data_IF_502175020613
#
_entry.id   IF_502175020613
#
_cell.length_a   1.000
_cell.length_b   1.000
_cell.length_c   1.000
_cell.angle_alpha   90.00
_cell.angle_beta   90.00
_cell.angle_gamma   90.00
#
_symmetry.space_group_name_H-M   'P 1'
#
loop_
_entity.id
_entity.type
_entity.pdbx_description
1 polymer ?
#
# COMPACT_ATOMS: atom_id res chain seq x y z
N UNK A 1 48.10 -0.55 -59.72
CA UNK A 1 47.66 -0.12 -58.72
C UNK A 1 46.69 -0.69 -58.66
N UNK A 2 45.86 -1.22 -57.10
CA UNK A 2 44.55 -1.31 -56.66
C UNK A 2 44.34 -0.70 -55.42
N UNK A 3 43.16 0.26 -55.36
CA UNK A 3 42.73 0.89 -54.44
C UNK A 3 41.95 0.32 -53.75
N UNK A 4 41.99 0.18 -52.69
CA UNK A 4 41.60 -0.73 -51.43
C UNK A 4 39.84 0.15 -50.61
N UNK A 5 38.66 0.29 -50.85
CA UNK A 5 37.72 0.94 -50.35
C UNK A 5 37.67 0.56 -48.67
N UNK A 6 38.40 1.13 -47.56
CA UNK A 6 38.00 0.60 -46.33
C UNK A 6 36.64 1.64 -46.23
N UNK A 7 35.37 0.70 -46.11
CA UNK A 7 34.08 1.26 -45.27
C UNK A 7 33.86 0.92 -43.72
N UNK A 8 33.76 2.02 -43.35
CA UNK A 8 33.77 2.38 -42.00
C UNK A 8 32.39 2.39 -41.93
N UNK A 9 31.69 1.35 -41.51
CA UNK A 9 30.42 0.95 -41.28
C UNK A 9 30.09 1.64 -39.73
N UNK A 10 29.58 2.95 -39.53
CA UNK A 10 29.14 3.16 -38.05
C UNK A 10 27.94 2.67 -37.24
N UNK A 11 27.91 1.75 -36.57
CA UNK A 11 27.09 0.89 -35.85
C UNK A 11 26.38 2.35 -34.95
N UNK A 12 25.27 3.02 -34.89
CA UNK A 12 24.40 3.90 -34.23
C UNK A 12 24.18 2.61 -33.39
N UNK A 13 24.40 2.44 -32.17
CA UNK A 13 23.77 1.95 -30.83
C UNK A 13 22.99 2.96 -30.67
N UNK A 14 21.85 1.92 -30.71
CA UNK A 14 20.34 2.66 -29.99
C UNK A 14 20.95 2.61 -29.08
N UNK A 15 20.50 3.39 -28.10
CA UNK A 15 21.13 4.26 -26.78
C UNK A 15 19.20 4.18 -26.67
N UNK A 16 18.45 2.74 -26.47
CA UNK A 16 17.33 3.07 -25.64
C UNK A 16 17.52 3.42 -24.08
N UNK A 17 16.44 4.49 -23.52
CA UNK A 17 16.39 4.73 -21.93
C UNK A 17 16.22 3.69 -21.67
N UNK A 18 17.20 3.06 -20.94
CA UNK A 18 17.11 1.95 -20.06
C UNK A 18 15.93 2.52 -18.89
N UNK A 19 15.39 1.98 -18.64
CA UNK A 19 14.59 1.97 -17.67
C UNK A 19 15.02 1.06 -16.92
N UNK A 20 15.73 1.99 -15.03
CA UNK A 20 16.07 1.33 -14.52
C UNK A 20 15.26 0.25 -13.92
N UNK A 21 16.04 -0.69 -13.79
CA UNK A 21 15.51 -2.43 -13.39
C UNK A 21 14.94 -1.91 -11.90
N UNK A 22 13.50 -2.02 -11.92
CA UNK A 22 12.83 -2.15 -10.65
C UNK A 22 13.24 -3.02 -9.70
N UNK A 23 13.55 -2.54 -7.94
CA UNK A 23 14.47 -3.22 -6.94
C UNK A 23 13.23 -4.42 -6.69
N UNK A 24 14.34 -5.43 -6.68
CA UNK A 24 13.51 -7.16 -5.86
C UNK A 24 13.60 -6.47 -4.65
N UNK A 25 12.08 -6.86 -4.31
CA UNK A 25 11.96 -7.01 -2.77
C UNK A 25 12.10 -8.24 -2.25
N UNK A 26 13.01 -8.15 -1.32
CA UNK A 26 13.55 -10.04 -0.13
C UNK A 26 13.23 -9.55 1.11
N UNK A 27 13.45 -10.65 1.47
CA UNK A 27 13.57 -10.61 3.14
C UNK A 27 14.86 -10.50 3.41
N UNK A 28 15.63 -9.61 4.59
CA UNK A 28 17.16 -9.70 4.84
C UNK A 28 17.33 -10.66 5.17
N UNK A 29 18.99 -11.17 5.73
CA UNK A 29 19.70 -12.00 6.13
C UNK A 29 18.83 -12.61 7.63
N UNK A 30 18.28 -12.12 8.38
CA UNK A 30 17.77 -12.20 9.68
C UNK A 30 16.27 -12.59 9.80
N UNK A 31 15.91 -12.90 8.12
CA UNK A 31 14.32 -13.07 7.80
C UNK A 31 13.30 -12.17 7.85
N UNK A 32 13.65 -10.71 8.02
CA UNK A 32 12.87 -9.84 8.37
C UNK A 32 12.34 -8.99 6.72
N UNK A 33 11.51 -8.62 6.84
CA UNK A 33 10.65 -7.78 5.79
C UNK A 33 9.85 -6.39 6.41
N UNK A 34 10.59 -5.12 6.16
CA UNK A 34 9.66 -4.12 7.43
C UNK A 34 8.74 -2.70 6.46
N UNK A 35 7.69 -3.39 6.26
CA UNK A 35 6.85 -2.01 5.43
C UNK A 35 6.82 -0.73 6.48
N UNK A 36 6.41 0.02 6.03
CA UNK A 36 6.05 1.92 6.36
C UNK A 36 5.01 1.85 5.50
N UNK A 37 3.90 1.96 5.94
CA UNK A 37 2.49 2.54 5.29
C UNK A 37 2.24 3.90 6.01
N UNK A 38 2.36 4.70 4.82
CA UNK A 38 2.12 5.98 4.72
C UNK A 38 0.20 6.33 4.32
N UNK A 39 -0.24 6.64 5.01
CA UNK A 39 -2.07 7.22 4.23
C UNK A 39 -2.52 9.04 4.82
N UNK A 40 -3.28 9.34 3.76
CA UNK A 40 -3.83 10.50 4.35
C UNK A 40 -3.39 11.60 4.55
N UNK A 41 -2.33 11.85 3.50
CA UNK A 41 -1.16 12.84 3.74
C UNK A 41 -1.79 14.19 3.43
N UNK A 42 -2.33 14.30 2.82
CA UNK A 42 -3.27 15.49 2.11
C UNK A 42 -2.76 16.70 1.70
N UNK A 43 -1.32 16.57 0.98
CA UNK A 43 0.01 17.44 1.05
C UNK A 43 -0.93 18.55 0.22
N UNK A 44 -0.23 20.00 0.54
CA UNK A 44 -0.68 21.01 -0.35
C UNK A 44 0.53 21.49 -0.35
N UNK A 45 1.03 21.50 -2.14
CA UNK A 45 2.36 22.33 -2.15
C UNK A 45 2.45 23.99 -1.84
N UNK A 46 3.44 24.19 -0.58
CA UNK A 46 3.65 25.44 -0.51
C UNK A 46 3.00 25.54 0.55
N UNK A 47 1.73 24.78 0.86
CA UNK A 47 0.61 25.17 2.34
C UNK A 47 1.71 24.86 3.51
N UNK A 48 2.08 26.10 4.18
CA UNK A 48 2.56 25.83 5.81
C UNK A 48 2.08 24.23 6.68
N UNK A 49 0.59 24.38 6.44
CA UNK A 49 -0.22 23.40 6.86
C UNK A 49 0.23 21.72 6.98
N UNK A 50 0.94 21.88 5.74
CA UNK A 50 1.79 20.26 5.40
C UNK A 50 2.78 19.95 5.27
N UNK A 51 3.58 21.44 6.30
CA UNK A 51 5.00 21.16 6.52
C UNK A 51 4.93 19.91 7.87
N UNK A 52 4.20 19.84 8.38
CA UNK A 52 4.23 18.29 9.68
C UNK A 52 4.22 16.84 9.12
N UNK A 53 3.39 17.19 7.79
CA UNK A 53 3.56 15.83 7.41
C UNK A 53 4.95 15.67 6.48
N UNK A 54 5.04 16.53 6.07
CA UNK A 54 6.98 16.26 5.90
C UNK A 54 7.51 15.93 6.44
N UNK A 55 7.75 16.53 7.68
CA UNK A 55 8.41 16.31 9.32
C UNK A 55 8.31 15.04 9.47
N UNK A 56 7.28 14.32 9.64
CA UNK A 56 6.41 13.12 9.99
C UNK A 56 7.10 12.39 9.14
N UNK A 57 6.94 12.37 7.70
CA UNK A 57 7.47 11.18 6.58
C UNK A 57 8.80 10.93 6.76
N UNK A 58 9.76 12.37 6.83
CA UNK A 58 11.14 12.07 7.08
C UNK A 58 11.54 11.48 8.26
N UNK A 59 11.01 11.69 9.66
CA UNK A 59 11.39 11.20 10.58
C UNK A 59 10.55 9.87 11.02
N UNK A 60 10.14 9.21 10.27
CA UNK A 60 9.80 7.55 10.67
C UNK A 60 10.62 7.07 9.33
N UNK A 61 11.00 7.41 8.28
CA UNK A 61 12.08 7.23 7.50
C UNK A 61 13.33 6.81 8.27
N UNK A 62 13.82 7.81 8.82
CA UNK A 62 15.11 7.58 9.30
C UNK A 62 15.06 6.72 10.90
N UNK A 63 14.09 6.36 11.26
CA UNK A 63 13.66 6.18 12.38
C UNK A 63 13.68 4.89 11.76
N UNK A 64 12.63 4.02 11.46
CA UNK A 64 12.23 2.67 11.11
C UNK A 64 13.10 1.93 9.81
N UNK A 65 13.68 3.35 9.11
CA UNK A 65 14.61 2.22 7.67
C UNK A 65 13.87 1.09 7.15
N UNK A 66 12.88 1.39 6.22
CA UNK A 66 11.76 0.49 6.08
C UNK A 66 12.79 -0.22 4.86
N UNK A 67 12.20 -1.44 4.63
CA UNK A 67 12.50 -1.98 3.54
C UNK A 67 11.75 -1.42 2.06
N UNK A 68 10.60 -1.27 2.39
CA UNK A 68 9.41 -0.87 1.37
C UNK A 68 8.58 0.31 2.18
N UNK A 69 7.84 1.43 1.19
CA UNK A 69 7.29 2.42 1.34
C UNK A 69 6.26 2.00 0.86
N UNK A 70 4.54 1.99 1.04
CA UNK A 70 3.18 2.08 0.49
C UNK A 70 2.33 3.29 1.15
N UNK A 71 2.37 4.13 0.20
CA UNK A 71 1.30 5.49 0.13
C UNK A 71 0.09 4.79 -0.41
N UNK A 72 -0.97 4.50 0.49
CA UNK A 72 -2.26 4.19 0.93
C UNK A 72 -3.16 4.83 0.50
N UNK A 73 -2.95 6.19 -0.60
CA UNK A 73 -3.98 6.84 -1.01
C UNK A 73 -4.23 8.31 -0.72
N UNK A 74 -4.66 9.25 -0.85
CA UNK A 74 -4.81 10.75 -0.53
C UNK A 74 -3.78 11.33 -0.36
N UNK A 75 -2.86 10.78 -1.41
CA UNK A 75 -1.35 11.58 -0.57
C UNK A 75 -1.35 13.35 -1.30
N UNK A 76 -2.23 13.43 -2.34
CA UNK A 76 -2.21 15.18 -2.69
C UNK A 76 -3.35 15.50 -1.94
N UNK A 77 -3.94 17.05 -1.88
CA UNK A 77 -5.04 17.43 -1.45
C UNK A 77 -4.77 19.05 -2.52
N UNK A 78 -4.47 19.24 -2.81
CA UNK A 78 -4.43 20.54 -3.33
C UNK A 78 -3.27 21.07 -5.02
N UNK A 79 -3.45 22.00 -5.28
CA UNK A 79 -2.78 22.35 -6.66
C UNK A 79 -1.82 23.07 -6.27
N UNK A 80 -0.11 22.58 -6.54
CA UNK A 80 -0.31 22.04 -8.55
C UNK A 80 0.28 20.39 -7.58
N UNK A 81 -0.63 19.56 -8.64
CA UNK A 81 -0.77 18.13 -8.19
C UNK A 81 0.67 17.28 -8.45
N UNK A 82 1.37 18.07 -9.67
CA UNK A 82 2.66 17.12 -9.94
C UNK A 82 3.54 17.60 -8.97
N UNK A 83 3.49 18.93 -8.40
CA UNK A 83 4.79 19.04 -7.76
C UNK A 83 4.37 18.63 -6.45
N UNK A 84 3.27 18.26 -5.80
CA UNK A 84 2.55 17.69 -4.67
C UNK A 84 2.94 16.49 -4.69
N UNK A 85 2.73 15.57 -5.49
CA UNK A 85 2.82 14.26 -5.61
C UNK A 85 4.87 14.07 -5.71
N UNK A 86 5.50 13.92 -6.36
CA UNK A 86 6.74 14.58 -6.27
C UNK A 86 7.17 15.34 -5.32
N UNK A 87 6.97 15.76 -4.37
CA UNK A 87 7.43 16.17 -3.11
C UNK A 87 7.34 15.00 -2.07
N UNK A 88 6.54 14.43 -1.79
CA UNK A 88 5.93 13.65 -1.07
C UNK A 88 6.48 12.61 -1.63
N UNK A 89 6.56 11.64 -2.56
CA UNK A 89 7.43 10.87 -3.30
C UNK A 89 8.87 10.62 -3.06
N UNK A 90 9.30 11.84 -3.73
CA UNK A 90 10.50 11.96 -3.48
C UNK A 90 11.24 11.63 -2.11
N UNK A 91 10.57 11.92 -0.79
CA UNK A 91 11.51 11.68 0.21
C UNK A 91 11.59 10.09 0.86
N UNK A 92 10.67 9.06 -0.06
CA UNK A 92 11.36 7.63 0.06
C UNK A 92 12.63 7.33 -1.59
N UNK A 93 12.02 8.17 -2.09
CA UNK A 93 13.35 8.08 -3.39
C UNK A 93 14.71 8.33 -2.71
N UNK A 94 15.06 9.66 -2.85
CA UNK A 94 15.85 10.09 -2.41
C UNK A 94 16.84 9.60 -1.07
N UNK A 95 16.14 8.48 -0.70
CA UNK A 95 16.75 7.93 0.41
C UNK A 95 17.15 6.10 -0.21
N UNK A 96 16.31 6.29 -1.62
CA UNK A 96 16.55 5.16 -2.78
C UNK A 96 15.72 3.73 -1.80
N UNK A 97 14.69 4.26 -0.94
CA UNK A 97 13.48 3.12 -0.70
C UNK A 97 12.79 3.01 -1.42
N UNK A 98 12.56 1.84 -2.40
CA UNK A 98 11.58 1.21 -2.86
C UNK A 98 10.31 1.87 -2.91
N UNK A 99 9.29 2.03 -3.53
CA UNK A 99 7.70 2.46 -2.66
C UNK A 99 6.71 2.00 -3.90
N UNK A 100 5.80 2.31 -3.59
CA UNK A 100 4.57 1.93 -4.00
C UNK A 100 3.28 3.01 -3.81
N UNK A 101 2.70 3.21 -4.71
CA UNK A 101 1.03 4.24 -4.36
C UNK A 101 -0.22 3.76 -5.31
N UNK A 102 -1.06 3.21 -4.03
CA UNK A 102 -2.73 3.18 -4.37
C UNK A 102 -3.06 4.55 -4.27
N UNK A 103 -4.22 4.84 -5.11
CA UNK A 103 -4.51 6.04 -5.06
C UNK A 103 -6.29 6.04 -4.19
N UNK A 104 -6.05 7.19 -3.62
CA UNK A 104 -7.12 7.66 -2.67
C UNK A 104 -8.23 8.14 -3.28
N UNK A 105 -9.63 8.63 -2.74
CA UNK A 105 -11.00 9.12 -3.90
C UNK A 105 -10.13 11.28 -3.91
N UNK A 106 -9.67 11.45 -3.11
CA UNK A 106 -9.24 12.88 -3.41
C UNK A 106 -7.70 13.18 -4.05
N UNK A 107 -6.92 12.18 -4.67
CA UNK A 107 -5.36 12.11 -5.40
C UNK A 107 -6.09 12.98 -7.05
N UNK A 108 -6.90 12.48 -7.67
CA UNK A 108 -7.74 13.11 -8.79
C UNK A 108 -8.63 14.27 -8.73
N UNK A 109 -8.67 14.78 -7.63
CA UNK A 109 -9.68 16.16 -7.34
C UNK A 109 -8.61 17.35 -7.84
N UNK A 110 -7.35 16.93 -8.06
CA UNK A 110 -6.16 18.35 -7.83
C UNK A 110 -6.07 18.71 -9.11
N UNK A 111 -6.96 18.67 -10.26
CA UNK A 111 -6.60 18.72 -12.07
C UNK A 111 -6.29 17.55 -12.70
N UNK A 112 -5.22 16.81 -12.37
CA UNK A 112 -5.17 15.69 -12.89
C UNK A 112 -5.93 14.56 -12.74
N UNK A 113 -5.94 13.61 -14.03
CA UNK A 113 -6.73 12.45 -13.84
C UNK A 113 -5.34 11.51 -12.95
N UNK A 114 -6.35 10.18 -12.61
CA UNK A 114 -5.66 9.27 -12.40
C UNK A 114 -3.91 8.42 -13.05
N UNK A 115 -4.70 9.08 -14.20
CA UNK A 115 -3.67 8.14 -15.61
C UNK A 115 -2.63 9.44 -15.51
N UNK A 116 -2.61 10.12 -15.63
CA UNK A 116 -1.67 12.01 -15.44
C UNK A 116 -0.54 11.71 -14.04
N UNK A 117 -1.84 11.33 -13.12
CA UNK A 117 -1.03 11.25 -11.84
C UNK A 117 -0.14 9.58 -11.67
N UNK A 118 -0.41 8.91 -12.44
CA UNK A 118 0.37 7.46 -12.66
C UNK A 118 1.24 7.52 -13.58
N UNK A 119 1.30 8.39 -14.61
CA UNK A 119 2.58 8.10 -15.43
C UNK A 119 3.60 9.27 -14.98
N UNK A 120 3.25 10.39 -13.55
CA UNK A 120 3.98 11.26 -12.97
C UNK A 120 4.69 10.43 -12.08
N UNK A 121 4.10 9.30 -11.60
CA UNK A 121 4.72 8.16 -10.55
C UNK A 121 6.07 7.16 -10.98
N UNK A 122 5.30 6.94 -12.62
CA UNK A 122 6.55 5.96 -13.25
C UNK A 122 7.82 6.70 -13.80
N UNK A 123 8.05 7.79 -13.57
CA UNK A 123 9.05 8.68 -13.78
C UNK A 123 10.06 8.58 -12.36
N UNK A 124 9.33 8.81 -11.03
CA UNK A 124 10.20 8.46 -10.42
C UNK A 124 11.10 7.41 -9.52
N UNK A 125 12.15 7.84 -9.23
CA UNK A 125 13.12 6.25 -9.12
C UNK A 125 12.46 5.75 -8.10
N UNK A 126 12.76 3.94 -7.78
CA UNK A 126 12.34 3.66 -7.24
C UNK A 126 10.96 3.31 -6.77
N UNK A 127 10.12 3.46 -7.67
CA UNK A 127 8.99 3.25 -7.59
C UNK A 127 8.43 2.08 -8.06
N UNK A 128 7.47 1.64 -7.77
CA UNK A 128 7.30 0.17 -7.81
C UNK A 128 5.60 -0.12 -7.94
N UNK A 129 4.70 1.11 -8.29
CA UNK A 129 3.34 1.45 -8.80
C UNK A 129 3.60 0.77 -10.40
N UNK A 130 2.61 -0.07 -10.11
CA UNK A 130 2.06 -0.67 -11.24
C UNK A 130 0.74 -0.69 -11.71
N UNK A 131 -0.14 -1.15 -12.90
CA UNK A 131 -0.92 -1.23 -13.70
C UNK A 131 -1.45 -2.53 -14.12
N UNK A 132 -1.90 -2.61 -14.24
CA UNK A 132 -3.30 -4.37 -14.65
C UNK A 132 -3.53 -3.70 -16.16
N UNK A 133 -3.32 -4.76 -17.08
CA UNK A 133 -4.48 -4.15 -18.69
C UNK A 133 -5.75 -5.21 -18.26
N UNK A 134 -6.29 -4.09 -18.48
CA UNK A 134 -8.03 -5.12 -18.42
C UNK A 134 -8.42 -5.38 -16.90
N UNK A 135 -7.88 -4.62 -16.34
CA UNK A 135 -8.40 -4.70 -14.76
C UNK A 135 -8.60 -3.45 -14.45
N UNK A 136 -10.20 -2.59 -14.31
CA UNK A 136 -10.10 -1.88 -13.53
C UNK A 136 -9.43 -0.99 -12.47
N UNK A 137 -9.38 0.46 -12.70
CA UNK A 137 -8.36 1.31 -11.57
C UNK A 137 -7.10 1.64 -12.25
N UNK A 138 -6.30 2.37 -11.66
CA UNK A 138 -5.06 2.88 -12.15
C UNK A 138 -3.68 2.41 -11.23
N UNK A 139 -4.11 2.26 -9.86
CA UNK A 139 -2.72 0.93 -9.37
C UNK A 139 -2.68 0.01 -8.58
N UNK A 140 -3.43 -1.19 -9.70
CA UNK A 140 -3.63 -2.43 -9.21
C UNK A 140 -2.12 -3.36 -9.55
N UNK A 141 -1.41 -3.69 -8.60
CA UNK A 141 -0.04 -4.20 -8.83
C UNK A 141 0.57 -5.78 -7.78
N UNK A 142 1.25 -6.25 -8.01
CA UNK A 142 1.53 -7.58 -6.85
C UNK A 142 3.51 -7.22 -6.75
N UNK A 143 3.35 -7.10 -5.56
CA UNK A 143 4.78 -7.29 -5.00
C UNK A 143 5.44 -8.61 -4.37
N UNK A 144 5.87 -9.29 -5.04
CA UNK A 144 6.18 -10.63 -4.32
C UNK A 144 7.56 -10.87 -3.76
N UNK A 145 7.46 -10.43 -2.39
CA UNK A 145 8.46 -10.48 -1.45
C UNK A 145 9.73 -12.01 -1.45
N UNK A 146 10.75 -11.90 -2.05
CA UNK A 146 11.84 -12.97 -2.30
C UNK A 146 12.24 -13.52 -1.09
N UNK A 147 12.13 -14.74 -0.99
CA UNK A 147 13.15 -15.37 0.27
C UNK A 147 14.19 -14.41 0.52
N UNK A 148 14.84 -14.66 1.55
CA UNK A 148 16.27 -13.83 2.41
C UNK A 148 17.64 -14.32 1.53
N UNK A 149 17.62 -15.81 0.54
CA UNK A 149 18.42 -15.96 -0.36
C UNK A 149 18.16 -15.47 -2.05
N UNK A 150 17.10 -15.10 -2.11
CA UNK A 150 16.59 -14.77 -3.48
C UNK A 150 15.53 -15.74 -4.64
N UNK A 151 15.98 -17.19 -3.89
CA UNK A 151 15.95 -18.18 -4.96
C UNK A 151 14.14 -18.52 -5.17
N UNK A 152 12.82 -18.15 -4.05
CA UNK A 152 11.63 -17.93 -4.18
C UNK A 152 11.24 -17.11 -3.92
N UNK A 153 9.62 -16.83 -4.24
CA UNK A 153 8.77 -16.16 -3.71
C UNK A 153 8.30 -16.65 -1.96
N UNK A 154 8.37 -15.85 -0.97
CA UNK A 154 8.25 -16.37 0.24
C UNK A 154 7.35 -15.36 0.69
N UNK A 155 6.30 -14.32 -0.04
CA UNK A 155 5.41 -13.41 0.81
C UNK A 155 4.76 -12.42 -0.48
N UNK A 156 3.53 -12.25 -0.67
CA UNK A 156 3.15 -11.68 -1.21
C UNK A 156 2.27 -10.25 -0.82
N UNK A 157 2.60 -9.39 -1.96
CA UNK A 157 2.04 -7.93 -1.33
C UNK A 157 0.83 -7.62 -2.32
N UNK A 158 -0.63 -8.01 -2.03
CA UNK A 158 -1.48 -7.15 -3.47
C UNK A 158 -1.56 -5.41 -3.02
N UNK A 159 -1.77 -4.67 -3.84
CA UNK A 159 -2.15 -3.10 -3.73
C UNK A 159 -3.01 -3.24 -4.74
N UNK A 160 -4.01 -2.63 -4.26
CA UNK A 160 -5.42 -2.27 -5.07
C UNK A 160 -6.23 -0.97 -5.18
N UNK A 161 -5.90 -0.74 -6.41
CA UNK A 161 -7.11 0.45 -6.60
C UNK A 161 -8.63 0.67 -6.54
N UNK A 162 -8.76 1.39 -4.98
CA UNK A 162 -10.37 1.29 -4.19
C UNK A 162 -10.95 2.45 -4.51
N UNK A 163 -10.25 2.79 -5.97
CA UNK A 163 -11.37 3.80 -6.90
C UNK A 163 -12.02 5.02 -5.97
N UNK A 164 -13.00 5.54 -6.26
CA UNK A 164 -13.35 7.19 -5.59
C UNK A 164 -14.44 7.28 -4.92
N UNK A 165 -15.50 7.60 -5.75
CA UNK A 165 -16.88 7.75 -5.53
C UNK A 165 -17.92 6.54 -6.72
N UNK A 166 -19.38 6.32 -6.29
CA UNK A 166 -19.56 5.24 -6.80
C UNK A 166 -20.46 6.26 -7.95
N UNK A 167 -20.32 5.85 -8.78
CA UNK A 167 -20.62 6.22 -10.49
C UNK A 167 -22.25 5.23 -10.64
N UNK A 168 -22.74 4.33 -9.69
CA UNK A 168 -24.24 3.67 -9.82
C UNK A 168 -25.39 4.23 -9.73
N UNK A 169 -26.12 4.59 -10.06
CA UNK A 169 -27.50 5.40 -10.24
C UNK A 169 -27.89 4.92 -8.85
N UNK A 170 -28.56 5.81 -8.07
CA UNK A 170 -28.98 5.88 -6.97
C UNK A 170 -28.07 4.83 -5.78
N UNK A 171 -26.70 4.58 -5.77
CA UNK A 171 -25.61 4.32 -4.76
C UNK A 171 -24.68 5.22 -4.66
N UNK A 172 -25.21 6.02 -3.30
CA UNK A 172 -23.87 6.79 -3.14
C UNK A 172 -22.85 6.76 -2.50
N UNK A 173 -22.05 7.41 -1.69
CA UNK A 173 -21.06 7.61 -1.08
C UNK A 173 -19.55 6.96 -2.01
N UNK A 174 -19.16 5.92 -1.37
CA UNK A 174 -17.69 5.28 -2.36
C UNK A 174 -17.93 4.27 -3.02
N UNK A 175 -16.92 3.82 -3.92
CA UNK A 175 -17.13 2.87 -4.90
C UNK A 175 -16.04 1.43 -4.17
N UNK A 176 -16.54 0.11 -4.92
CA UNK A 176 -15.74 -1.19 -4.13
C UNK A 176 -15.22 -1.71 -5.52
N UNK A 177 -14.25 -2.64 -4.62
CA UNK A 177 -13.21 -3.48 -5.23
C UNK A 177 -13.98 -4.02 -6.67
N UNK A 178 -13.57 -3.81 -7.93
CA UNK A 178 -14.12 -4.35 -8.72
C UNK A 178 -14.37 -5.79 -9.12
N UNK A 179 -15.15 -6.31 -9.65
CA UNK A 179 -15.28 -7.82 -9.63
C UNK A 179 -14.30 -8.46 -10.78
N UNK A 180 -13.49 -7.86 -11.83
CA UNK A 180 -12.73 -8.14 -12.19
C UNK A 180 -10.84 -7.93 -12.05
N UNK A 181 -10.55 -7.20 -10.43
CA UNK A 181 -10.07 -6.66 -9.51
C UNK A 181 -10.05 -7.78 -8.73
N UNK A 182 -11.05 -8.47 -8.22
CA UNK A 182 -11.43 -10.03 -7.55
C UNK A 182 -11.23 -11.08 -8.10
N UNK A 183 -11.23 -11.05 -9.82
CA UNK A 183 -11.11 -12.26 -10.17
C UNK A 183 -9.56 -12.36 -10.40
N UNK A 184 -8.91 -10.91 -10.53
CA UNK A 184 -7.48 -10.87 -10.74
C UNK A 184 -6.56 -11.42 -9.69
N UNK A 185 -6.79 -10.60 -8.69
CA UNK A 185 -6.66 -11.04 -7.00
C UNK A 185 -6.02 -12.74 -6.93
N UNK A 186 -7.69 -13.73 -7.22
CA UNK A 186 -7.86 -15.10 -6.91
C UNK A 186 -7.23 -15.67 -8.29
N UNK A 187 -7.13 -15.13 -9.43
CA UNK A 187 -6.70 -16.01 -10.35
C UNK A 187 -4.78 -15.65 -10.01
N UNK A 188 -4.06 -14.85 -9.21
CA UNK A 188 -3.03 -14.77 -9.17
C UNK A 188 -2.77 -15.62 -7.76
N UNK A 189 -2.97 -15.54 -6.85
CA UNK A 189 -3.13 -16.57 -5.07
C UNK A 189 -3.08 -17.46 -5.96
N UNK A 190 -4.17 -18.10 -6.37
CA UNK A 190 -4.25 -19.53 -6.94
C UNK A 190 -2.52 -19.64 -7.51
N UNK A 191 -1.87 -19.44 -8.95
CA UNK A 191 -1.20 -19.11 -9.41
C UNK A 191 -0.11 -19.41 -8.42
N UNK A 192 -0.08 -18.62 -7.37
CA UNK A 192 1.52 -18.44 -6.66
C UNK A 192 1.57 -19.74 -5.48
N UNK A 193 0.16 -19.95 -5.02
CA UNK A 193 0.18 -21.28 -3.84
C UNK A 193 -0.10 -22.63 -5.18
N UNK A 194 0.05 -22.18 -6.55
CA UNK A 194 0.28 -23.73 -7.28
C UNK A 194 2.21 -23.90 -7.09
N UNK A 195 2.79 -22.33 -7.91
CA UNK A 195 4.30 -22.21 -7.65
C UNK A 195 4.96 -22.44 -6.31
N UNK A 196 4.50 -22.52 -5.23
CA UNK A 196 4.50 -22.65 -3.97
C UNK A 196 4.29 -24.45 -3.91
N UNK A 197 3.94 -25.09 -4.32
CA UNK A 197 3.71 -26.32 -3.96
C UNK A 197 2.18 -26.54 -3.34
N UNK A 198 0.97 -25.83 -3.94
CA UNK A 198 0.10 -25.90 -3.28
C UNK A 198 -0.32 -25.42 -1.71
N UNK A 199 0.90 -24.89 -1.34
CA UNK A 199 0.72 -24.45 -0.10
C UNK A 199 0.45 -22.85 -0.63
N UNK A 200 -0.56 -21.67 -0.06
CA UNK A 200 -1.22 -20.92 0.00
C UNK A 200 0.50 -19.64 0.61
N UNK A 201 0.61 -18.73 -0.71
CA UNK A 201 2.36 -18.20 0.53
C UNK A 201 1.26 -16.83 1.52
N UNK A 202 1.82 -16.20 2.60
CA UNK A 202 1.72 -15.74 3.48
C UNK A 202 1.41 -13.99 2.65
N UNK A 203 0.15 -13.28 2.38
CA UNK A 203 -0.32 -12.42 2.07
C UNK A 203 -0.86 -11.12 2.62
N UNK A 204 -0.44 -9.92 2.14
CA UNK A 204 -0.99 -8.81 2.91
C UNK A 204 -1.65 -8.14 1.76
N UNK A 205 -2.77 -7.33 1.87
CA UNK A 205 -3.30 -6.35 0.78
C UNK A 205 -3.09 -4.64 1.85
N UNK A 206 -2.68 -4.18 0.47
CA UNK A 206 -2.95 -2.48 1.02
C UNK A 206 -3.81 -1.43 -0.30
N UNK A 207 -4.50 -1.23 0.22
CA UNK A 207 -5.64 -0.24 -0.49
C UNK A 207 -6.34 1.25 0.33
N UNK A 208 -6.94 2.03 -0.31
CA UNK A 208 -7.41 2.56 0.58
C UNK A 208 -8.82 2.82 1.51
N UNK A 209 -9.74 2.57 0.44
CA UNK A 209 -10.99 2.68 1.16
C UNK A 209 -11.43 1.58 1.92
N UNK A 210 -11.68 1.28 2.67
CA UNK A 210 -12.11 0.56 4.08
C UNK A 210 -13.45 -0.88 3.23
N UNK A 211 -12.99 -2.02 3.63
CA UNK A 211 -14.17 -3.20 2.66
C UNK A 211 -15.15 -3.08 4.04
N UNK A 212 -16.80 -3.33 3.79
CA UNK A 212 -17.67 -3.13 4.55
C UNK A 212 -17.45 -3.97 5.92
N UNK A 213 -17.03 -4.91 5.90
CA UNK A 213 -16.34 -6.03 6.54
C UNK A 213 -15.84 -5.45 7.56
N UNK A 214 -14.91 -3.65 7.50
CA UNK A 214 -14.13 -3.11 8.76
C UNK A 214 -15.55 -2.70 10.03
N UNK A 215 -16.78 -2.13 9.20
CA UNK A 215 -18.17 -2.03 10.37
C UNK A 215 -18.21 -3.18 10.82
N UNK A 216 -18.46 -4.51 10.23
CA UNK A 216 -18.82 -5.65 10.67
C UNK A 216 -18.08 -6.11 11.86
N UNK A 217 -16.68 -6.30 11.99
CA UNK A 217 -15.82 -6.35 12.54
C UNK A 217 -15.29 -5.58 13.85
N UNK A 218 -15.66 -4.34 13.50
CA UNK A 218 -15.47 -3.42 14.47
C UNK A 218 -16.57 -2.96 15.88
N UNK A 219 -17.72 -3.66 15.02
CA UNK A 219 -18.90 -3.47 15.61
C UNK A 219 -19.42 -5.06 16.59
N UNK A 220 -18.38 -5.90 16.54
CA UNK A 220 -18.93 -7.35 16.60
C UNK A 220 -18.04 -7.44 18.69
N UNK A 221 -19.11 -7.48 19.44
CA UNK A 221 -18.37 -7.40 20.80
C UNK A 221 -17.75 -8.39 21.43
N UNK A 222 -17.69 -9.39 20.52
CA UNK A 222 -16.39 -10.68 21.01
C UNK A 222 -15.45 -10.49 20.22
N UNK A 223 -15.32 -9.43 19.05
CA UNK A 223 -13.79 -9.35 18.58
C UNK A 223 -13.06 -8.41 19.53
N UNK A 224 -12.04 -8.77 19.36
CA UNK A 224 -10.75 -8.12 19.69
C UNK A 224 -9.93 -6.85 18.97
N UNK A 225 -10.20 -5.38 19.28
CA UNK A 225 -10.04 -4.41 18.77
C UNK A 225 -9.08 -3.94 19.37
N UNK A 226 -7.69 -3.23 18.70
CA UNK A 226 -6.63 -2.63 19.36
C UNK A 226 -6.32 -1.38 18.81
N UNK A 227 -6.28 -0.39 19.38
CA UNK A 227 -5.68 1.13 18.46
C UNK A 227 -7.04 1.38 19.19
N UNK A 228 -7.04 3.00 18.12
CA UNK A 228 -8.55 4.01 18.40
C UNK A 228 -9.45 3.51 16.97
N UNK A 229 -10.61 3.74 17.67
CA UNK A 229 -12.25 4.18 16.54
C UNK A 229 -12.64 5.09 17.15
N UNK A 230 -12.38 6.44 16.18
CA UNK A 230 -13.75 7.88 16.67
C UNK A 230 -14.68 7.33 15.46
N UNK A 231 -14.59 6.39 14.23
CA UNK A 231 -15.34 6.76 13.52
C UNK A 231 -15.88 5.62 12.96
N UNK A 232 -17.24 5.49 12.08
CA UNK A 232 -17.40 4.68 11.63
C UNK A 232 -16.80 4.30 10.26
N UNK A 233 -16.57 3.08 9.89
CA UNK A 233 -15.89 2.97 8.55
C UNK A 233 -16.61 3.68 7.33
N UNK A 234 -15.75 4.50 6.61
CA UNK A 234 -16.93 5.05 5.48
C UNK A 234 -16.62 4.10 4.28
N UNK A 235 -16.81 3.06 4.30
CA UNK A 235 -16.87 1.85 3.34
C UNK A 235 -18.05 1.79 2.26
N UNK A 236 -17.68 1.55 1.15
CA UNK A 236 -19.16 1.37 0.20
C UNK A 236 -19.92 0.87 0.70
N UNK A 237 -21.24 1.44 0.15
CA UNK A 237 -22.66 0.65 0.50
C UNK A 237 -23.43 -0.81 -0.55
N UNK A 238 -21.73 -1.31 -1.47
CA UNK A 238 -22.18 -2.41 -1.73
C UNK A 238 -20.72 -2.97 -1.78
N UNK A 239 -21.28 -4.43 -1.36
CA UNK A 239 -20.22 -5.61 -1.08
C UNK A 239 -19.75 -6.03 -2.09
N UNK A 240 -18.53 -6.31 -2.91
CA UNK A 240 -18.36 -7.29 -3.91
C UNK A 240 -18.14 -8.97 -3.78
N UNK A 241 -17.63 -8.62 -2.03
CA UNK A 241 -17.18 -10.44 -1.87
C UNK A 241 -15.78 -10.47 -1.80
N UNK A 242 -14.90 -9.13 -2.42
CA UNK A 242 -13.73 -9.12 -1.73
C UNK A 242 -13.20 -10.09 -0.36
N UNK A 243 -13.48 -9.68 0.37
CA UNK A 243 -12.93 -10.48 1.63
C UNK A 243 -13.72 -11.96 1.60
N UNK A 244 -14.47 -12.27 0.99
CA UNK A 244 -15.17 -13.39 0.93
C UNK A 244 -13.53 -14.28 0.06
N UNK A 245 -13.74 -13.76 -1.14
CA UNK A 245 -12.36 -14.23 -1.97
C UNK A 245 -10.76 -14.18 -1.19
N UNK A 246 -10.95 -13.48 -0.35
CA UNK A 246 -8.94 -13.54 0.33
C UNK A 246 -9.75 -14.65 1.57
N UNK A 247 -10.48 -14.62 2.04
CA UNK A 247 -11.09 -15.67 2.79
C UNK A 247 -10.53 -17.56 2.34
N UNK A 248 -11.52 -17.42 1.16
CA UNK A 248 -11.27 -18.21 0.13
C UNK A 248 -9.91 -18.66 -0.48
N UNK A 249 -9.38 -18.21 -0.43
CA UNK A 249 -7.85 -18.50 -1.29
C UNK A 249 -6.97 -18.87 -0.29
N UNK A 250 -7.21 -18.26 1.01
CA UNK A 250 -6.14 -18.69 2.46
C UNK A 250 -4.75 -18.08 2.19
N UNK A 251 -4.51 -17.41 1.52
CA UNK A 251 -3.24 -16.58 1.47
C UNK A 251 -3.00 -15.41 2.22
N UNK A 252 -4.33 -14.61 2.61
CA UNK A 252 -4.32 -13.34 3.37
C UNK A 252 -4.31 -13.89 4.70
N UNK A 253 -3.02 -12.87 5.21
CA UNK A 253 -3.54 -12.77 6.78
C UNK A 253 -3.78 -11.59 7.10
N UNK A 254 -3.45 -10.25 6.32
CA UNK A 254 -3.99 -8.59 6.76
C UNK A 254 -4.17 -7.84 5.90
N UNK A 255 -5.44 -6.76 5.64
CA UNK A 255 -5.72 -5.61 4.92
C UNK A 255 -5.14 -4.79 5.65
N UNK A 256 -4.55 -3.62 4.90
CA UNK A 256 -4.70 -2.04 5.43
C UNK A 256 -5.18 -1.77 4.31
N UNK A 257 -5.81 -0.49 4.96
CA UNK A 257 -6.29 0.51 4.50
C UNK A 257 -6.18 2.17 5.05
N UNK A 258 -6.91 3.20 4.35
CA UNK A 258 -6.37 4.63 4.97
C UNK A 258 -7.81 5.07 5.09
N UNK A 259 -8.27 6.48 4.15
CA UNK A 259 -9.39 7.05 4.28
C UNK A 259 -10.09 7.37 6.04
N UNK A 260 -10.22 6.67 6.88
CA UNK A 260 -11.12 7.23 7.66
C UNK A 260 -9.86 7.83 9.34
N UNK A 261 -9.77 9.37 9.34
CA UNK A 261 -8.27 9.70 9.75
C UNK A 261 -8.26 9.50 10.97
N UNK A 262 -9.93 9.57 11.44
CA UNK A 262 -9.31 9.63 13.14
C UNK A 262 -9.54 7.67 13.70
N UNK A 263 -9.24 7.18 12.69
CA UNK A 263 -9.16 5.62 13.12
C UNK A 263 -7.44 5.23 12.88
N UNK A 264 -6.94 3.75 13.64
CA UNK A 264 -5.50 3.41 13.56
C UNK A 264 -5.82 1.53 14.53
N UNK A 265 -7.13 1.43 14.35
CA UNK A 265 -7.00 0.35 15.22
C UNK A 265 -7.17 -0.87 13.90
N UNK A 266 -6.58 -1.71 14.91
CA UNK A 266 -6.74 -3.14 14.07
C UNK A 266 -7.50 -3.98 14.87
N UNK A 267 -8.54 -5.70 14.02
CA UNK A 267 -9.44 -6.16 14.31
C UNK A 267 -8.99 -7.14 14.05
N UNK A 268 -9.28 -8.80 14.42
CA UNK A 268 -9.05 -9.66 13.55
C UNK A 268 -10.63 -10.42 13.51
N UNK A 269 -10.70 -10.37 12.14
CA UNK A 269 -12.04 -10.97 11.38
C UNK A 269 -11.71 -11.86 10.63
N UNK A 270 -12.21 -13.35 11.33
CA UNK A 270 -12.75 -14.57 10.54
C UNK A 270 -11.53 -15.09 10.02
N UNK A 271 -10.12 -14.97 11.05
CA UNK A 271 -8.60 -15.07 10.48
C UNK A 271 -7.91 -14.01 9.58
N UNK A 272 -8.32 -12.85 9.20
CA UNK A 272 -7.84 -11.81 8.47
C UNK A 272 -7.78 -10.68 9.76
N UNK A 273 -6.65 -10.07 9.88
CA UNK A 273 -6.18 -8.98 10.26
C UNK A 273 -6.90 -7.59 9.75
N UNK A 274 -7.51 -6.93 9.97
CA UNK A 274 -8.53 -5.50 9.28
C UNK A 274 -7.79 -4.72 9.94
N UNK A 275 -6.91 -3.35 9.28
CA UNK A 275 -6.24 -2.87 10.12
C UNK A 275 -6.35 -1.62 9.25
N UNK A 276 -6.17 -0.20 9.67
CA UNK A 276 -6.37 1.13 9.48
C UNK A 276 -4.67 1.27 9.23
N UNK A 277 -4.50 2.43 8.71
CA UNK A 277 -3.00 3.05 8.96
C UNK A 277 -3.38 4.30 10.08
N UNK A 278 -2.13 4.94 10.10
CA UNK A 278 -2.54 6.08 10.86
C UNK A 278 -2.09 7.41 10.03
N UNK A 279 -3.37 8.75 10.25
CA UNK A 279 -3.12 9.65 9.14
C UNK A 279 -1.70 10.22 9.16
N UNK A 280 -1.41 10.67 8.44
CA UNK A 280 0.19 10.88 8.21
C UNK A 280 0.01 12.73 8.00
N UNK A 281 -0.76 12.94 7.55
CA UNK A 281 -0.88 14.14 7.08
C UNK A 281 -0.78 15.43 8.17
N UNK A 282 -1.25 16.76 7.45
CA UNK A 282 -0.86 18.12 8.51
C UNK A 282 -1.99 18.49 8.59
N UNK A 283 -2.43 19.60 9.34
CA UNK A 283 -3.98 20.32 9.35
C UNK A 283 -4.26 21.15 7.96
N UNK A 284 -4.38 20.19 7.03
CA UNK A 284 -5.35 20.31 5.46
C UNK A 284 -6.77 19.97 5.75
N UNK A 285 -6.68 18.63 6.66
CA UNK A 285 -8.23 18.64 6.73
C UNK A 285 -8.14 17.98 7.99
N UNK A 286 -9.50 17.33 8.30
CA UNK A 286 -9.74 17.14 9.70
C UNK A 286 -9.02 15.69 10.16
N UNK A 287 -8.13 16.13 11.54
CA UNK A 287 -7.97 14.80 12.15
C UNK A 287 -7.88 14.85 13.51
N UNK A 288 -8.53 13.96 14.50
CA UNK A 288 -8.20 14.07 16.12
C UNK A 288 -7.41 13.37 16.34
N UNK A 289 -6.17 12.79 16.20
CA UNK A 289 -5.22 12.00 16.31
C UNK A 289 -3.89 12.58 15.85
N UNK A 290 -2.53 12.55 16.46
CA UNK A 290 -1.64 13.08 16.31
C UNK A 290 -1.01 12.36 15.11
N UNK A 291 -0.70 12.91 14.02
CA UNK A 291 0.00 12.08 12.91
C UNK A 291 1.26 11.11 12.91
N UNK A 292 1.24 9.97 12.01
CA UNK A 292 2.02 9.22 11.92
C UNK A 292 1.85 8.13 11.20
N UNK A 293 2.48 7.15 11.42
CA UNK A 293 2.54 5.96 10.22
C UNK A 293 2.43 4.44 11.10
N UNK A 294 1.96 3.59 10.37
CA UNK A 294 1.81 2.40 10.52
C UNK A 294 2.87 1.67 9.89
N UNK A 295 3.80 0.52 10.89
CA UNK A 295 4.91 -0.10 10.52
C UNK A 295 4.26 -1.94 10.58
N UNK A 296 4.65 -2.32 9.49
CA UNK A 296 4.52 -3.79 9.45
C UNK A 296 5.68 -4.47 9.43
N UNK A 297 6.10 -5.66 10.27
CA UNK A 297 7.10 -6.36 10.06
C UNK A 297 6.63 -8.19 9.77
N UNK A 298 7.32 -8.28 8.50
CA UNK A 298 7.08 -9.54 8.17
C UNK A 298 8.23 -10.71 8.44
N UNK A 299 7.85 -11.45 8.90
CA UNK A 299 9.16 -13.48 9.24
C UNK A 299 9.09 -14.09 8.25
N UNK A 300 10.18 -13.97 7.66
CA UNK A 300 10.20 -15.35 6.36
C UNK A 300 9.41 -17.02 6.85
N UNK A 301 9.29 -17.37 6.10
CA UNK A 301 8.30 -18.43 6.32
C UNK A 301 7.54 -18.35 7.35
N UNK A 302 6.83 -17.61 8.32
CA UNK A 302 5.94 -17.43 9.20
C UNK A 302 4.45 -16.79 8.85
N UNK A 303 3.52 -17.22 8.99
CA UNK A 303 1.99 -16.76 8.90
C UNK A 303 1.57 -15.39 10.46
N UNK A 304 2.70 -14.88 10.90
CA UNK A 304 2.76 -14.38 11.97
C UNK A 304 3.34 -12.99 11.26
N UNK A 305 2.89 -12.05 11.93
CA UNK A 305 3.87 -10.47 11.77
C UNK A 305 3.73 -9.81 12.89
N UNK A 306 4.26 -8.47 12.64
CA UNK A 306 3.46 -7.26 14.06
C UNK A 306 3.89 -6.58 13.00
N UNK A 307 2.83 -5.23 13.74
CA UNK A 307 2.72 -3.99 13.69
C UNK A 307 2.64 -2.76 14.23
N UNK A 308 2.57 -2.03 14.62
CA UNK A 308 2.32 -0.45 15.51
C UNK A 308 2.16 0.24 14.26
N UNK A 309 1.70 1.71 15.37
CA UNK A 309 1.62 3.01 15.21
C UNK A 309 3.34 3.61 15.44
N UNK A 310 4.26 4.37 14.59
CA UNK A 310 4.73 5.29 14.94
C UNK A 310 4.58 6.45 15.01
N UNK A 311 4.42 7.32 16.24
CA UNK A 311 4.38 9.10 16.26
C UNK A 311 5.74 9.63 16.43
N UNK A 312 5.21 11.27 16.78
CA UNK A 312 6.59 12.40 16.60
C UNK A 312 7.27 11.53 17.77
N UNK A 313 8.99 11.96 17.65
CA UNK A 313 9.82 11.44 18.99
C UNK A 313 10.03 10.07 19.01
N UNK A 314 9.34 9.50 17.90
CA UNK A 314 10.17 7.96 17.67
C UNK A 314 8.33 7.24 18.68
N UNK A 315 8.04 7.72 19.12
CA UNK A 315 7.12 7.03 20.36
C UNK A 315 6.11 6.14 19.39
N UNK A 316 6.06 4.10 20.35
CA UNK A 316 5.51 3.32 19.14
C UNK A 316 3.93 3.15 19.82
N UNK A 317 3.43 3.37 19.76
CA UNK A 317 1.75 2.98 20.16
C UNK A 317 0.86 1.78 19.35
N UNK A 318 -0.14 1.43 20.08
CA UNK A 318 -0.98 -0.31 19.61
C UNK A 318 0.22 -0.86 18.68
N UNK A 319 1.15 -1.77 19.81
CA UNK A 319 1.91 -3.09 19.06
C UNK A 319 0.93 -4.06 19.10
N UNK A 320 1.15 -4.82 18.12
CA UNK A 320 0.00 -5.82 17.45
C UNK A 320 0.85 -6.77 17.30
N UNK A 321 0.78 -8.37 17.84
CA UNK A 321 0.73 -9.51 17.49
C UNK A 321 -0.07 -10.35 16.54
N UNK A 322 0.13 -10.60 15.24
CA UNK A 322 -0.58 -11.12 14.70
C UNK A 322 -0.69 -12.62 14.49
N UNK A 323 -1.23 -13.68 14.68
CA UNK A 323 -2.54 -13.61 15.33
C UNK A 323 -2.64 -13.60 16.70
N UNK A 324 -1.69 -13.75 17.76
CA UNK A 324 -1.87 -13.98 18.88
C UNK A 324 -2.30 -13.42 19.85
N UNK A 325 -2.33 -12.17 19.40
CA UNK A 325 -3.11 -10.77 20.73
C UNK A 325 -4.39 -11.32 20.31
N UNK A 326 -4.50 -11.58 19.26
CA UNK A 326 -6.05 -11.51 19.12
C UNK A 326 -6.76 -13.06 19.07
N UNK A 327 -5.85 -14.15 19.72
CA UNK A 327 -6.70 -15.33 20.50
C UNK A 327 -6.53 -15.52 21.47
N UNK A 328 -7.86 -15.65 22.10
CA UNK A 328 -7.86 -16.02 23.67
C UNK A 328 -7.40 -17.20 23.98
N UNK A 329 -6.42 -17.29 24.89
CA UNK A 329 -6.24 -18.53 26.03
C UNK A 329 -7.51 -19.32 26.27
N UNK A 330 -7.22 -20.44 25.99
CA UNK A 330 -8.21 -20.83 26.97
C UNK A 330 -7.61 -21.57 27.40
N UNK A 331 -8.09 -20.85 29.03
CA UNK A 331 -7.78 -21.33 30.26
C UNK A 331 -8.01 -23.36 30.39
#
# INVERSE_FOLDING_TARGET
MKQLLIILSLVLGNLQPGYAQKPALKFNKDGKFKIVQFTDVHYIHGNPKSAVSLERINEVLDTEKPDLVLFTGDVIYGQPAEEGMRTILNLAANRKIPFGVTFGNHDDEQGLTRTQLFDIIQTIPYNLTDSVAGVVGATNFILPLKSSDGKKDAAILYCLDSHSYSQIKGIGGYDYIKFDQIRWYRENSAKYTKQNGGTPLPSLAFFHIALPEYNQAASDETAILIGTRKEKACAPQLNSGMFASMKEMGDMLGVFVGHDHDDDYAVFWKGILLAYGRYTGGDTVYNNLSNGARVIEMTEGSTSFKTWIRLKGGEVINPVNYPSDFIKKKD
#
